data_IF_778405029110
#
_entry.id   IF_778405029110
#
_cell.length_a   1.000
_cell.length_b   1.000
_cell.length_c   1.000
_cell.angle_alpha   90.00
_cell.angle_beta   90.00
_cell.angle_gamma   90.00
#
_symmetry.space_group_name_H-M   'P 1'
#
loop_
_entity.id
_entity.type
_entity.pdbx_description
1 polymer ?
#
# COMPACT_ATOMS: atom_id res chain seq x y z
N UNK A 1 25.32 -44.83 -29.79
CA UNK A 1 24.91 -44.22 -28.06
C UNK A 1 24.51 -42.74 -28.23
N UNK A 2 23.08 -42.52 -27.91
CA UNK A 2 22.76 -41.17 -27.83
C UNK A 2 22.12 -41.46 -26.57
N UNK A 3 22.71 -40.85 -25.11
CA UNK A 3 22.55 -40.46 -23.91
C UNK A 3 20.68 -39.79 -24.50
N UNK A 4 20.01 -40.41 -23.76
CA UNK A 4 18.29 -39.84 -23.66
C UNK A 4 18.75 -38.95 -21.76
N UNK A 5 18.46 -38.11 -22.57
CA UNK A 5 18.46 -36.48 -21.22
C UNK A 5 17.26 -37.09 -20.78
N UNK A 6 16.80 -37.98 -19.50
CA UNK A 6 15.48 -37.82 -18.69
C UNK A 6 15.49 -36.34 -18.40
N UNK A 7 14.31 -36.07 -19.21
CA UNK A 7 13.82 -34.76 -18.65
C UNK A 7 13.00 -34.95 -17.55
N UNK A 8 14.12 -34.19 -16.24
CA UNK A 8 13.34 -34.44 -14.98
C UNK A 8 11.62 -34.25 -14.90
N UNK A 9 10.27 -34.55 -14.68
CA UNK A 9 9.25 -34.22 -14.71
C UNK A 9 9.34 -32.93 -13.43
N UNK A 10 8.98 -31.83 -14.05
CA UNK A 10 8.42 -30.66 -13.07
C UNK A 10 7.88 -31.22 -12.18
N UNK A 11 7.78 -31.28 -11.06
CA UNK A 11 7.04 -31.35 -9.81
C UNK A 11 6.06 -30.48 -9.74
N UNK A 12 4.43 -30.63 -9.26
CA UNK A 12 3.31 -29.83 -9.81
C UNK A 12 3.76 -29.03 -8.35
N UNK A 13 4.03 -27.55 -8.13
CA UNK A 13 4.13 -26.69 -7.30
C UNK A 13 3.19 -26.68 -6.04
N UNK A 14 3.11 -27.70 -5.09
CA UNK A 14 1.79 -27.60 -3.71
C UNK A 14 1.67 -26.83 -3.71
N UNK A 15 0.38 -25.99 -2.69
CA UNK A 15 -0.14 -25.13 -2.37
C UNK A 15 0.29 -24.59 -1.53
N UNK A 16 1.11 -25.46 -0.53
CA UNK A 16 2.72 -24.99 0.42
C UNK A 16 3.60 -24.21 -0.31
N UNK A 17 4.07 -24.42 -1.57
CA UNK A 17 4.87 -24.04 -1.97
C UNK A 17 4.23 -22.59 -2.38
N UNK A 18 3.36 -22.26 -3.10
CA UNK A 18 2.55 -20.87 -3.57
C UNK A 18 2.41 -20.40 -2.21
N UNK A 19 2.09 -20.63 -0.85
CA UNK A 19 1.68 -19.77 -0.05
C UNK A 19 3.50 -19.48 0.88
N UNK A 20 4.14 -20.24 0.15
CA UNK A 20 5.51 -19.72 0.84
C UNK A 20 5.94 -18.53 -0.09
N UNK A 21 5.95 -18.54 -1.35
CA UNK A 21 5.83 -17.87 -2.57
C UNK A 21 5.61 -16.57 -1.92
N UNK A 22 4.27 -16.23 -2.29
CA UNK A 22 3.39 -14.84 -1.11
C UNK A 22 3.67 -14.65 -0.17
N UNK A 23 4.38 -15.63 1.07
CA UNK A 23 4.88 -15.23 2.29
C UNK A 23 5.96 -13.94 2.06
N UNK A 24 6.99 -14.77 1.00
CA UNK A 24 8.37 -14.59 0.79
C UNK A 24 8.33 -13.02 0.58
N UNK A 25 7.24 -12.89 -0.33
CA UNK A 25 7.16 -11.63 -1.81
C UNK A 25 6.66 -10.64 -0.40
N UNK A 26 5.47 -10.96 -0.01
CA UNK A 26 4.83 -10.32 1.39
C UNK A 26 5.78 -9.52 1.95
N UNK A 27 6.80 -10.06 2.40
CA UNK A 27 7.99 -9.62 3.61
C UNK A 27 8.26 -8.69 3.15
N UNK A 28 9.13 -8.97 1.82
CA UNK A 28 9.96 -8.31 1.05
C UNK A 28 8.99 -6.43 0.71
N UNK A 29 8.05 -6.77 0.27
CA UNK A 29 6.51 -5.65 -0.04
C UNK A 29 6.76 -4.95 1.13
N UNK A 30 6.27 -5.02 2.53
CA UNK A 30 6.19 -4.98 3.60
C UNK A 30 7.09 -4.50 4.27
N UNK A 31 8.76 -5.14 4.51
CA UNK A 31 10.04 -4.20 4.86
C UNK A 31 10.20 -3.05 3.72
N UNK A 32 9.75 -3.20 1.98
CA UNK A 32 10.38 -1.79 1.71
C UNK A 32 9.36 -0.88 2.29
N UNK A 33 8.14 -1.40 2.48
CA UNK A 33 7.05 -0.06 2.61
C UNK A 33 7.52 0.60 4.35
N UNK A 34 7.52 -0.14 5.21
CA UNK A 34 7.91 0.12 6.38
C UNK A 34 9.20 1.09 6.48
N UNK A 35 10.10 0.38 5.46
CA UNK A 35 11.26 1.47 5.44
C UNK A 35 10.91 2.81 4.87
N UNK A 36 10.00 2.69 4.04
CA UNK A 36 9.84 4.15 3.40
C UNK A 36 8.95 4.98 4.09
N UNK A 37 8.05 4.49 5.04
CA UNK A 37 7.50 5.11 5.84
C UNK A 37 8.26 5.67 7.21
N UNK A 38 9.70 5.29 7.30
CA UNK A 38 10.30 5.60 8.61
C UNK A 38 11.43 6.64 7.86
N UNK A 39 11.95 6.75 6.60
CA UNK A 39 12.46 7.59 5.79
C UNK A 39 11.26 8.72 6.18
N UNK A 40 9.94 9.42 5.71
CA UNK A 40 8.63 9.46 5.55
C UNK A 40 8.69 10.61 6.93
N UNK A 41 9.23 9.87 7.96
CA UNK A 41 9.00 10.35 9.22
C UNK A 41 9.63 11.40 9.39
N UNK A 42 10.84 10.74 8.82
CA UNK A 42 12.11 11.76 8.96
C UNK A 42 12.20 13.00 8.15
N UNK A 43 11.10 13.29 7.16
CA UNK A 43 10.81 14.44 6.41
C UNK A 43 9.95 15.23 7.05
N UNK A 44 8.87 14.57 7.61
CA UNK A 44 7.87 14.77 8.48
C UNK A 44 8.12 15.88 9.63
N UNK A 45 8.79 15.21 10.57
CA UNK A 45 9.22 15.35 11.84
C UNK A 45 10.15 16.50 12.51
N UNK A 46 11.44 16.03 11.31
CA UNK A 46 12.91 17.00 11.08
C UNK A 46 13.19 17.70 9.79
N UNK A 47 11.84 17.89 8.63
CA UNK A 47 12.66 18.70 7.71
C UNK A 47 13.36 18.17 6.94
N UNK A 48 14.06 16.59 6.94
CA UNK A 48 15.07 15.87 6.17
C UNK A 48 14.96 16.17 5.14
N UNK A 49 15.82 15.78 4.04
CA UNK A 49 15.43 15.56 2.80
C UNK A 49 14.93 13.93 2.37
N UNK A 50 13.73 13.85 2.15
CA UNK A 50 13.62 12.55 1.71
C UNK A 50 14.60 11.01 0.97
N UNK A 51 15.14 10.30 1.44
CA UNK A 51 16.08 9.28 1.16
C UNK A 51 15.58 8.28 0.04
N UNK A 52 14.09 8.38 0.19
CA UNK A 52 13.46 7.49 -0.60
C UNK A 52 12.29 8.16 -1.69
N UNK A 53 12.65 8.47 -2.95
CA UNK A 53 11.55 9.20 -3.76
C UNK A 53 10.94 8.29 -4.29
N UNK A 54 9.52 9.07 -4.65
CA UNK A 54 8.32 8.56 -5.02
C UNK A 54 8.58 7.50 -6.08
N UNK A 55 9.13 7.79 -7.06
CA UNK A 55 9.89 7.08 -8.40
C UNK A 55 10.64 5.83 -8.08
N UNK A 56 10.99 5.73 -6.98
CA UNK A 56 11.59 4.09 -6.86
C UNK A 56 10.85 2.93 -5.73
N UNK A 57 9.39 3.59 -5.86
CA UNK A 57 8.45 2.93 -5.28
C UNK A 57 7.75 2.09 -5.95
N UNK A 58 8.48 1.15 -6.83
CA UNK A 58 8.17 0.15 -7.95
C UNK A 58 7.84 -0.82 -7.45
N UNK A 59 8.08 -1.07 -6.06
CA UNK A 59 7.06 -2.48 -5.28
C UNK A 59 5.52 -2.85 -5.78
N UNK A 60 5.18 -3.87 -5.46
CA UNK A 60 3.63 -3.56 -5.15
C UNK A 60 3.34 -3.64 -4.31
N UNK A 61 1.63 -3.54 -4.01
CA UNK A 61 1.00 -2.79 -2.68
C UNK A 61 0.70 -4.40 -1.72
N UNK A 62 1.23 -4.41 -0.65
CA UNK A 62 1.03 -4.65 0.72
C UNK A 62 -0.52 -6.17 0.79
N UNK A 63 -0.72 -7.11 0.63
CA UNK A 63 -1.94 -7.63 1.05
C UNK A 63 -2.20 -7.23 2.40
N UNK A 64 -4.02 -7.57 2.78
CA UNK A 64 -4.11 -7.38 3.74
C UNK A 64 -3.63 -7.81 4.91
N UNK A 65 -4.23 -7.12 5.97
CA UNK A 65 -3.17 -8.08 7.29
C UNK A 65 -4.14 -9.34 7.65
N UNK A 66 -5.22 -9.47 6.87
CA UNK A 66 -5.76 -10.76 7.33
C UNK A 66 -5.01 -11.99 6.48
N UNK A 67 -4.97 -11.22 5.17
CA UNK A 67 -4.58 -12.20 4.20
C UNK A 67 -2.88 -12.70 4.48
N UNK A 68 -1.93 -11.46 5.07
CA UNK A 68 -0.96 -11.85 5.34
C UNK A 68 -0.81 -12.68 6.90
N UNK A 69 -1.61 -12.64 8.02
CA UNK A 69 -1.41 -13.29 9.03
C UNK A 69 -2.04 -14.49 8.86
N UNK A 70 -2.59 -15.54 7.52
CA UNK A 70 -2.96 -16.59 7.55
C UNK A 70 -1.73 -17.95 8.39
N UNK A 71 -2.62 -18.44 9.34
CA UNK A 71 -1.18 -19.26 10.16
C UNK A 71 -0.80 -20.43 8.79
N UNK A 72 -1.59 -21.11 7.85
CA UNK A 72 -1.10 -22.34 6.89
C UNK A 72 -1.55 -22.15 5.58
N UNK A 73 -0.91 -23.17 4.67
CA UNK A 73 -1.65 -22.46 3.21
C UNK A 73 -3.02 -22.70 2.83
N UNK A 74 -3.64 -23.54 4.04
CA UNK A 74 -4.99 -23.58 3.48
C UNK A 74 -5.86 -22.47 3.91
N UNK A 75 -5.47 -21.87 5.25
CA UNK A 75 -6.31 -20.62 5.60
C UNK A 75 -6.19 -19.36 4.73
N UNK A 76 -4.59 -19.23 4.29
CA UNK A 76 -4.22 -18.64 2.78
C UNK A 76 -5.34 -18.67 2.05
N UNK A 77 -5.08 -20.07 1.16
CA UNK A 77 -6.13 -19.87 -0.15
C UNK A 77 -7.32 -19.68 0.48
N UNK A 78 -8.34 -20.19 1.18
CA UNK A 78 -9.68 -19.78 1.66
C UNK A 78 -9.96 -18.36 1.75
N UNK A 79 -8.70 -17.46 2.15
CA UNK A 79 -8.99 -15.74 2.22
C UNK A 79 -8.66 -15.32 0.97
N UNK A 80 -7.55 -16.40 0.06
CA UNK A 80 -7.56 -15.62 -1.26
C UNK A 80 -8.66 -16.18 -2.08
N UNK A 81 -9.29 -17.16 -1.94
CA UNK A 81 -10.65 -17.31 -2.83
C UNK A 81 -12.10 -16.09 -2.20
N UNK A 82 -11.68 -15.80 -1.46
CA UNK A 82 -12.22 -14.89 -0.78
C UNK A 82 -11.91 -13.18 -1.16
N UNK A 83 -10.75 -13.06 -1.58
CA UNK A 83 -10.19 -11.91 -1.87
C UNK A 83 -9.96 -12.22 -3.89
N UNK A 84 -10.11 -13.13 -4.47
CA UNK A 84 -10.65 -13.39 -6.03
C UNK A 84 -11.83 -12.45 -6.10
N UNK A 85 -12.68 -12.75 -5.89
CA UNK A 85 -14.08 -11.82 -5.61
C UNK A 85 -13.97 -10.22 -6.00
N UNK A 86 -12.41 -9.96 -5.48
CA UNK A 86 -12.25 -8.38 -5.07
C UNK A 86 -11.10 -8.09 -6.01
N UNK A 87 -10.22 -8.71 -5.92
CA UNK A 87 -8.67 -7.62 -6.20
C UNK A 87 -8.07 -8.39 -7.35
N UNK A 88 -8.61 -8.71 -8.89
CA UNK A 88 -8.01 -8.80 -9.40
C UNK A 88 -6.91 -7.44 -10.24
N UNK A 89 -7.44 -6.06 -10.04
CA UNK A 89 -6.98 -5.42 -10.29
C UNK A 89 -5.80 -4.66 -9.67
N UNK A 90 -5.58 -4.65 -8.40
CA UNK A 90 -4.23 -4.43 -7.34
C UNK A 90 -3.23 -5.09 -7.61
N UNK A 91 -3.18 -6.30 -8.75
CA UNK A 91 -2.02 -7.41 -8.44
C UNK A 91 -0.82 -6.46 -9.56
N UNK A 92 -1.07 -5.66 -9.99
CA UNK A 92 -0.29 -4.99 -11.05
C UNK A 92 0.16 -3.34 -10.77
N UNK A 93 -0.45 -3.16 -9.80
CA UNK A 93 0.14 -1.74 -9.19
C UNK A 93 0.53 -1.44 -8.75
N UNK A 94 1.87 -0.83 -8.37
CA UNK A 94 2.84 -0.19 -7.29
C UNK A 94 2.50 0.64 -6.74
N UNK A 95 3.20 0.93 -5.34
CA UNK A 95 3.30 2.24 -4.56
C UNK A 95 2.91 3.61 -5.30
N UNK A 96 4.47 4.16 -6.23
CA UNK A 96 4.20 4.40 -7.35
C UNK A 96 3.76 5.24 -7.96
N UNK A 97 3.15 4.02 -9.21
CA UNK A 97 1.52 4.21 -9.31
C UNK A 97 0.50 5.12 -8.79
N UNK A 98 0.69 4.17 -7.65
CA UNK A 98 -0.66 4.66 -7.11
C UNK A 98 -1.27 6.05 -6.71
N UNK A 99 0.40 6.72 -6.22
CA UNK A 99 0.30 7.87 -5.34
C UNK A 99 0.32 8.83 -7.18
N UNK A 100 0.76 8.38 -8.11
CA UNK A 100 0.34 8.87 -9.63
C UNK A 100 -1.28 9.02 -10.11
N UNK A 101 -1.75 8.44 -9.58
CA UNK A 101 -2.81 8.14 -9.97
C UNK A 101 -3.81 8.98 -9.05
N UNK A 102 -3.63 9.31 -7.64
CA UNK A 102 -4.82 9.23 -6.35
C UNK A 102 -4.61 10.86 -6.99
N UNK A 103 -3.44 11.79 -7.70
CA UNK A 103 -3.49 13.17 -7.58
C UNK A 103 -4.00 13.35 -8.92
N UNK A 104 -4.58 12.59 -10.31
CA UNK A 104 -5.14 13.17 -11.09
C UNK A 104 -6.62 13.36 -11.14
N UNK A 105 -7.12 14.41 -11.70
CA UNK A 105 -8.60 15.07 -12.01
C UNK A 105 -9.55 14.03 -11.64
N UNK A 106 -9.45 13.18 -12.37
CA UNK A 106 -10.75 12.44 -12.98
C UNK A 106 -10.05 11.10 -12.39
N UNK A 107 -10.64 10.84 -11.16
CA UNK A 107 -10.30 9.12 -10.76
C UNK A 107 -11.86 8.47 -11.20
N UNK A 108 -11.83 7.82 -12.69
CA UNK A 108 -12.58 7.23 -13.00
C UNK A 108 -12.78 5.46 -12.02
N UNK A 109 -14.18 5.20 -12.74
CA UNK A 109 -14.73 3.96 -11.23
C UNK A 109 -13.49 2.95 -11.14
N UNK A 110 -12.75 2.19 -12.28
CA UNK A 110 -11.87 1.19 -12.12
C UNK A 110 -11.24 2.04 -11.34
N UNK A 111 -10.14 3.43 -10.98
CA UNK A 111 -9.42 3.75 -10.13
C UNK A 111 -9.91 3.52 -8.84
N UNK A 112 -10.99 4.41 -8.48
CA UNK A 112 -11.64 4.24 -7.21
C UNK A 112 -11.88 2.68 -6.81
N UNK A 113 -12.51 1.76 -7.58
CA UNK A 113 -11.94 0.17 -7.11
C UNK A 113 -11.07 -0.17 -6.82
N UNK A 114 -9.73 0.28 -6.96
CA UNK A 114 -8.20 0.07 -6.85
C UNK A 114 -7.96 0.25 -5.68
N UNK A 115 -8.22 1.50 -5.06
CA UNK A 115 -8.02 2.19 -4.09
C UNK A 115 -9.16 1.90 -2.70
N UNK A 116 -10.60 1.11 -3.10
CA UNK A 116 -11.23 0.74 -2.07
C UNK A 116 -10.69 -0.49 -1.99
N UNK A 117 -10.31 -1.61 -2.12
CA UNK A 117 -9.43 -2.83 -2.20
C UNK A 117 -8.41 -2.50 -1.36
N UNK A 118 -7.48 -1.60 -1.30
CA UNK A 118 -6.05 -1.30 -0.59
C UNK A 118 -6.45 -1.53 0.03
N UNK A 119 -5.50 -2.28 1.42
CA UNK A 119 -5.03 -2.34 3.01
C UNK A 119 -4.95 -0.92 3.20
N UNK A 120 -5.68 -0.91 4.64
CA UNK A 120 -5.10 0.66 5.56
C UNK A 120 -3.41 1.02 5.20
N UNK A 121 -2.98 -0.30 5.11
CA UNK A 121 -1.18 0.01 5.04
C UNK A 121 -0.46 0.50 4.08
N UNK A 122 -1.68 0.49 2.79
CA UNK A 122 -0.98 0.96 1.39
C UNK A 122 -1.81 2.62 1.62
N UNK A 123 -2.66 2.41 2.06
CA UNK A 123 -3.47 4.25 1.78
C UNK A 123 -2.73 4.63 2.85
N UNK A 124 -2.20 4.47 4.17
CA UNK A 124 -1.43 5.05 5.13
C UNK A 124 -0.03 5.53 3.77
N UNK A 125 0.32 4.65 3.75
CA UNK A 125 1.94 5.29 2.98
C UNK A 125 1.70 5.81 1.62
N UNK A 126 0.40 5.86 0.82
CA UNK A 126 0.27 6.83 0.28
C UNK A 126 -0.07 8.88 1.00
N UNK A 127 -0.57 8.18 2.09
CA UNK A 127 -1.29 9.79 2.91
C UNK A 127 0.37 9.79 2.58
N UNK A 128 1.03 9.21 3.28
CA UNK A 128 2.47 9.51 4.00
C UNK A 128 3.53 10.21 2.70
N UNK A 129 2.94 9.88 1.77
CA UNK A 129 3.83 10.05 0.36
C UNK A 129 3.89 11.44 -0.36
N UNK A 130 2.45 12.44 0.60
CA UNK A 130 2.75 13.63 0.14
C UNK A 130 3.57 14.59 0.94
N UNK A 131 4.40 14.11 1.87
CA UNK A 131 5.05 14.67 2.89
C UNK A 131 6.77 14.88 2.06
N UNK A 132 6.66 13.71 1.23
CA UNK A 132 8.25 13.87 0.09
C UNK A 132 7.94 14.69 -1.10
N UNK A 133 6.56 14.96 -1.68
CA UNK A 133 5.97 15.16 -2.40
C UNK A 133 6.14 17.06 -2.03
N UNK A 134 5.28 17.06 -0.88
CA UNK A 134 5.11 18.44 -0.45
C UNK A 134 6.79 19.25 0.04
N UNK A 135 7.67 18.30 0.59
CA UNK A 135 9.44 18.35 0.36
C UNK A 135 9.59 19.03 -0.82
N UNK A 136 9.48 18.36 -1.48
CA UNK A 136 10.49 18.42 -2.94
C UNK A 136 9.31 19.76 -3.46
N UNK A 137 8.57 19.89 -3.49
CA UNK A 137 7.83 21.64 -4.03
C UNK A 137 8.44 22.12 -3.60
N UNK A 138 8.25 22.66 -1.83
CA UNK A 138 9.13 23.64 -1.26
C UNK A 138 10.16 23.88 -1.54
N UNK A 139 10.92 22.83 -1.81
CA UNK A 139 12.53 23.17 -2.07
C UNK A 139 12.89 22.89 -3.52
N UNK A 140 12.36 23.15 -4.01
CA UNK A 140 12.40 22.93 -5.95
C UNK A 140 11.73 24.56 -6.77
N UNK A 141 11.97 24.25 -7.81
CA UNK A 141 12.27 25.69 -8.63
C UNK A 141 10.59 26.38 -8.32
N UNK A 142 9.86 26.02 -8.11
CA UNK A 142 8.24 26.00 -7.78
C UNK A 142 7.84 26.38 -6.45
N UNK A 143 8.98 26.91 -5.88
CA UNK A 143 8.99 27.25 -4.41
C UNK A 143 8.30 28.50 -4.50
N UNK A 144 7.05 28.40 -3.26
CA UNK A 144 5.96 29.65 -2.39
C UNK A 144 4.71 29.30 -3.70
N UNK A 145 4.03 28.49 -3.98
CA UNK A 145 3.16 28.02 -5.18
C UNK A 145 2.80 26.76 -4.35
N UNK A 146 1.13 26.60 -4.32
CA UNK A 146 0.93 25.65 -3.96
C UNK A 146 0.36 24.77 -5.71
N UNK A 147 1.03 23.52 -4.96
CA UNK A 147 0.59 22.51 -6.43
C UNK A 147 -0.75 22.21 -5.93
N UNK A 148 -1.30 21.90 -7.70
CA UNK A 148 -2.66 21.70 -7.26
C UNK A 148 -2.37 20.12 -7.72
N UNK A 149 -2.07 19.29 -8.06
CA UNK A 149 -1.67 17.75 -7.95
C UNK A 149 -1.63 17.43 -7.10
N UNK A 150 -1.03 17.90 -5.86
CA UNK A 150 -0.74 17.74 -4.58
C UNK A 150 -2.15 17.96 -3.66
N UNK A 151 -2.95 18.83 -4.05
CA UNK A 151 -3.87 19.33 -3.33
C UNK A 151 -5.35 18.57 -3.56
N UNK A 152 -5.29 18.10 -5.29
CA UNK A 152 -6.40 16.99 -6.11
C UNK A 152 -5.46 15.80 -5.30
N UNK A 153 -5.08 15.33 -4.83
CA UNK A 153 -4.09 13.95 -4.36
C UNK A 153 -4.39 13.58 -2.86
N UNK A 154 -4.76 15.36 -2.14
CA UNK A 154 -5.18 14.86 -0.68
C UNK A 154 -6.50 14.75 -0.55
N UNK A 155 -6.98 15.68 -1.57
CA UNK A 155 -8.56 15.63 -1.52
C UNK A 155 -9.06 14.50 -1.76
N UNK A 156 -8.50 13.48 -2.79
CA UNK A 156 -9.03 12.15 -3.38
C UNK A 156 -8.99 11.06 -2.28
N UNK A 157 -7.76 11.49 -1.65
CA UNK A 157 -6.96 10.51 -0.46
C UNK A 157 -8.22 10.41 0.63
N UNK A 158 -8.34 11.47 0.96
CA UNK A 158 -9.46 11.76 2.40
C UNK A 158 -10.84 11.53 1.66
N UNK A 159 -11.40 11.57 0.58
CA UNK A 159 -12.53 10.69 0.01
C UNK A 159 -12.39 8.99 0.27
N UNK A 160 -11.35 8.69 -0.23
CA UNK A 160 -11.34 7.20 -0.32
C UNK A 160 -10.94 6.47 1.15
N UNK A 161 -10.52 7.27 1.84
CA UNK A 161 -10.36 7.03 3.23
C UNK A 161 -11.21 6.98 3.98
N UNK A 162 -12.21 8.00 3.97
CA UNK A 162 -13.72 8.47 4.52
C UNK A 162 -14.30 7.43 3.91
N UNK A 163 -14.46 6.84 3.03
CA UNK A 163 -15.59 4.99 2.12
C UNK A 163 -14.95 4.52 2.83
N UNK A 164 -14.21 3.88 2.55
CA UNK A 164 -13.69 2.59 3.54
C UNK A 164 -14.17 2.91 4.79
N UNK A 165 -14.67 2.04 5.08
CA UNK A 165 -15.56 1.77 6.34
C UNK A 165 -14.53 1.35 7.91
N UNK A 166 -13.13 1.61 7.66
CA UNK A 166 -12.12 1.13 8.00
C UNK A 166 -12.66 0.78 10.00
N UNK A 167 -13.27 2.15 10.30
CA UNK A 167 -13.69 2.38 11.58
C UNK A 167 -15.21 1.93 11.74
N UNK A 168 -15.79 2.07 10.95
CA UNK A 168 -17.12 1.17 11.54
C UNK A 168 -17.37 -0.07 11.84
N UNK A 169 -16.24 -0.52 11.77
CA UNK A 169 -15.69 -1.96 12.40
C UNK A 169 -14.81 -1.62 13.94
N UNK A 170 -14.96 -0.28 13.83
CA UNK A 170 -13.78 -0.44 15.68
C UNK A 170 -14.45 -0.50 16.58
N UNK A 171 -15.88 -1.08 17.04
CA UNK A 171 -16.33 -2.32 17.95
C UNK A 171 -16.16 -3.98 17.78
N UNK A 172 -15.98 -3.64 16.14
CA UNK A 172 -15.91 -5.59 16.21
C UNK A 172 -14.25 -5.28 15.57
N UNK A 173 -13.17 -3.91 15.32
CA UNK A 173 -11.96 -4.61 15.60
C UNK A 173 -11.49 -4.34 17.25
N UNK A 174 -11.46 -3.66 17.58
CA UNK A 174 -11.20 -3.57 19.67
C UNK A 174 -11.78 -5.04 19.96
N UNK A 175 -12.65 -5.54 19.90
CA UNK A 175 -13.05 -7.01 20.11
C UNK A 175 -12.82 -8.28 19.51
N UNK A 176 -12.14 -8.30 17.89
CA UNK A 176 -11.44 -9.15 17.70
C UNK A 176 -10.01 -9.70 18.16
N UNK A 177 -9.25 -8.38 18.24
CA UNK A 177 -7.88 -8.28 18.25
C UNK A 177 -7.59 -7.34 19.39
N UNK A 178 -6.93 -7.78 20.41
CA UNK A 178 -6.49 -7.45 21.73
C UNK A 178 -4.87 -6.85 21.84
N UNK A 179 -4.58 -6.74 20.11
CA UNK A 179 -3.43 -6.36 19.83
C UNK A 179 -2.53 -5.02 18.72
N UNK A 180 -2.95 -3.91 18.90
CA UNK A 180 -1.98 -2.85 17.98
C UNK A 180 -2.85 -2.69 16.98
N UNK A 181 -4.02 -2.26 16.60
CA UNK A 181 -3.98 -1.02 15.70
C UNK A 181 -2.73 -0.05 15.60
N UNK A 182 -1.98 -0.05 14.44
CA UNK A 182 -0.63 1.06 14.65
C UNK A 182 -1.05 2.25 14.04
N UNK A 183 0.17 2.99 13.20
CA UNK A 183 -0.12 4.08 13.57
C UNK A 183 -0.65 4.93 12.53
N UNK A 184 -1.56 4.01 11.33
CA UNK A 184 -2.41 3.79 10.39
C UNK A 184 -3.98 4.40 11.02
N UNK A 185 -3.79 4.01 12.31
CA UNK A 185 -5.15 5.00 12.93
C UNK A 185 -5.71 6.49 13.09
N UNK A 186 -4.10 6.75 13.02
CA UNK A 186 -4.31 8.40 12.71
C UNK A 186 -3.69 8.67 11.66
N UNK A 187 -4.15 8.21 10.47
CA UNK A 187 -4.00 8.74 8.99
C UNK A 187 -4.76 9.56 8.67
N UNK A 188 -5.80 10.10 9.72
CA UNK A 188 -6.74 11.52 9.41
C UNK A 188 -5.44 12.66 10.12
N UNK A 189 -4.95 12.45 11.24
CA UNK A 189 -4.36 13.61 11.66
C UNK A 189 -3.10 14.11 11.25
N UNK A 190 -2.52 12.83 10.31
CA UNK A 190 -1.30 12.91 9.04
C UNK A 190 -1.54 13.39 7.63
N UNK A 191 -2.97 13.37 7.16
CA UNK A 191 -3.67 14.28 6.80
C UNK A 191 -3.55 15.33 6.53
N UNK A 192 -4.58 16.14 7.72
CA UNK A 192 -4.68 17.17 7.92
C UNK A 192 -3.68 17.89 8.53
N UNK A 193 -2.41 17.23 8.81
CA UNK A 193 -0.83 18.09 9.19
C UNK A 193 -0.43 18.59 7.49
N UNK A 194 -0.61 17.54 6.79
CA UNK A 194 -0.13 17.49 4.97
C UNK A 194 -0.85 18.85 4.35
N UNK A 195 -2.30 18.59 4.88
CA UNK A 195 -3.16 20.10 4.12
C UNK A 195 -2.86 21.23 4.30
N UNK A 196 -1.67 21.50 5.59
CA UNK A 196 -1.32 22.76 6.12
C UNK A 196 -0.13 23.55 5.54
N UNK A 197 0.41 22.58 4.41
CA UNK A 197 1.49 23.07 3.37
C UNK A 197 2.02 24.32 2.31
#
# INVERSE_FOLDING_TARGET
MPGTSEEEPLTPCSLYDHWREFALREELIRTLLYTFLLDSAFVMFYNMSPRMVINELEFGLAATDEHFSASDAEAWFMSTQAAENRAVACSQVTLSHSISMIMTEDLGATQWGIFEQMSPLNLFAIAISFYNLIYHHQNGPDQGSRSLSITQGLRNWFRIWSNCNFFSTAENYLSSVGNKVGFFLHADEYWCLATLF
#
